data_IF_590144114146
#
_entry.id   IF_590144114146
#
_cell.length_a   1.000
_cell.length_b   1.000
_cell.length_c   1.000
_cell.angle_alpha   90.00
_cell.angle_beta   90.00
_cell.angle_gamma   90.00
#
_symmetry.space_group_name_H-M   'P 1'
#
loop_
_entity.id
_entity.type
_entity.pdbx_description
1 polymer ?
#
# COMPACT_ATOMS: atom_id res chain seq x y z
N UNK A 1 1.45 -1.43 32.62
CA UNK A 1 2.79 -2.40 31.77
C UNK A 1 3.06 -1.03 30.97
N UNK A 2 4.98 -1.26 30.79
CA UNK A 2 5.58 -0.84 30.01
C UNK A 2 5.34 -1.29 28.59
N UNK A 3 4.89 0.05 27.63
CA UNK A 3 4.61 -0.46 25.86
C UNK A 3 5.97 -1.16 25.59
N UNK A 4 6.11 -1.95 24.41
CA UNK A 4 6.69 -1.98 23.55
C UNK A 4 7.92 -0.94 23.01
N UNK A 5 9.15 -1.26 23.28
CA UNK A 5 10.22 -1.03 22.34
C UNK A 5 10.03 -1.20 20.99
N UNK A 6 9.39 -0.61 19.96
CA UNK A 6 9.87 -1.28 18.32
C UNK A 6 10.41 -1.01 17.50
N UNK A 7 11.00 -1.72 16.49
CA UNK A 7 11.47 -1.37 15.12
C UNK A 7 10.98 -1.83 14.18
N UNK A 8 10.60 -1.19 13.10
CA UNK A 8 9.78 -1.79 12.17
C UNK A 8 10.44 -1.29 10.88
N UNK A 9 10.40 -2.19 9.88
CA UNK A 9 10.86 -1.67 8.36
C UNK A 9 9.39 -2.16 7.41
N UNK A 10 8.71 -1.25 6.88
CA UNK A 10 7.92 -1.34 5.91
C UNK A 10 7.77 -1.03 4.67
N UNK A 11 7.94 -2.33 3.91
CA UNK A 11 8.48 -2.71 2.53
C UNK A 11 7.41 -2.71 1.73
N UNK A 12 7.69 -1.70 0.13
CA UNK A 12 6.24 -1.93 -0.78
C UNK A 12 6.05 -0.46 -1.21
N UNK A 13 4.70 -0.65 -2.10
CA UNK A 13 4.17 1.10 -2.27
C UNK A 13 5.01 0.96 -4.23
N UNK A 14 3.98 1.21 -4.50
CA UNK A 14 4.07 2.18 -5.83
C UNK A 14 3.20 2.97 -6.37
N UNK A 15 2.12 2.66 -5.57
CA UNK A 15 1.06 3.57 -5.52
C UNK A 15 0.21 3.80 -3.94
N UNK A 16 -0.56 4.82 -4.11
CA UNK A 16 -0.93 5.18 -2.79
C UNK A 16 -1.76 3.84 -2.14
N UNK A 17 -2.62 3.12 -3.26
CA UNK A 17 -3.30 2.13 -2.55
C UNK A 17 -2.53 1.16 -1.63
N UNK A 18 -1.63 0.85 -1.86
CA UNK A 18 -0.55 -0.19 -0.84
C UNK A 18 0.34 1.24 0.25
N UNK A 19 0.68 2.10 0.23
CA UNK A 19 1.25 3.05 0.73
C UNK A 19 0.37 3.58 1.88
N UNK A 20 -0.89 3.89 2.11
CA UNK A 20 -1.65 4.82 3.40
C UNK A 20 -2.00 3.53 3.82
N UNK A 21 -2.81 2.40 3.07
CA UNK A 21 -2.68 1.22 4.37
C UNK A 21 -1.34 1.23 5.28
N UNK A 22 -0.20 0.90 4.96
CA UNK A 22 1.05 0.89 5.29
C UNK A 22 1.73 1.81 6.40
N UNK A 23 1.18 2.70 5.90
CA UNK A 23 1.10 4.42 7.21
C UNK A 23 -0.05 4.31 8.29
N UNK A 24 -1.17 3.89 7.64
CA UNK A 24 -1.94 3.70 8.33
C UNK A 24 -1.85 2.55 9.75
N UNK A 25 -0.56 1.39 9.49
CA UNK A 25 -0.53 0.12 10.20
C UNK A 25 0.87 1.00 10.87
N UNK A 26 1.57 1.73 10.44
CA UNK A 26 2.53 2.23 11.47
C UNK A 26 2.30 3.02 12.26
N UNK A 27 1.34 4.48 11.96
CA UNK A 27 0.74 4.63 13.29
C UNK A 27 0.02 4.24 14.16
N UNK A 28 -0.71 3.06 13.78
CA UNK A 28 -1.10 2.16 15.09
C UNK A 28 0.03 1.60 16.07
N UNK A 29 0.79 1.31 15.31
CA UNK A 29 2.25 0.89 16.18
C UNK A 29 2.87 1.61 16.57
N UNK A 30 3.12 2.61 16.54
CA UNK A 30 3.34 4.22 17.00
C UNK A 30 2.26 4.11 18.64
N UNK A 31 1.22 4.20 18.01
CA UNK A 31 0.17 4.71 19.01
C UNK A 31 0.43 3.40 20.37
N UNK A 32 0.72 2.01 19.96
CA UNK A 32 0.62 1.00 21.04
C UNK A 32 2.63 0.38 21.39
N UNK A 33 2.92 1.60 21.38
CA UNK A 33 4.52 1.61 21.69
C UNK A 33 5.21 3.15 22.56
N UNK A 34 6.08 2.56 23.32
CA UNK A 34 6.40 3.74 24.19
C UNK A 34 8.01 4.40 22.85
N UNK A 35 8.60 3.56 21.96
CA UNK A 35 9.42 4.28 21.34
C UNK A 35 9.02 3.12 19.98
N UNK A 36 9.09 3.96 18.79
CA UNK A 36 9.12 3.29 17.58
C UNK A 36 9.69 3.46 16.64
N UNK A 37 10.50 3.21 15.93
CA UNK A 37 11.45 3.57 15.41
C UNK A 37 11.05 2.89 13.82
N UNK A 38 10.11 4.01 12.46
CA UNK A 38 10.12 3.32 11.31
C UNK A 38 11.52 4.02 10.30
N UNK A 39 11.30 2.75 9.31
CA UNK A 39 12.23 2.56 8.32
C UNK A 39 10.93 2.58 6.88
N UNK A 40 10.57 3.12 5.97
CA UNK A 40 9.95 2.33 4.88
C UNK A 40 10.88 2.41 3.31
N UNK A 41 11.03 1.18 2.69
CA UNK A 41 11.57 0.84 1.65
C UNK A 41 10.70 0.71 0.59
N UNK A 42 11.07 1.77 -0.38
CA UNK A 42 9.74 1.94 -1.53
C UNK A 42 11.13 1.43 -2.76
N UNK A 43 10.45 1.53 -4.16
CA UNK A 43 11.29 1.17 -4.82
C UNK A 43 11.67 2.66 -5.46
N UNK A 44 13.57 2.90 -6.33
CA UNK A 44 13.67 3.92 -6.64
C UNK A 44 12.50 4.34 -7.94
N UNK A 45 12.88 5.24 -8.01
CA UNK A 45 11.89 6.33 -9.10
C UNK A 45 10.54 6.54 -8.82
N UNK A 46 9.42 6.03 -7.89
CA UNK A 46 8.25 5.95 -7.87
C UNK A 46 7.88 7.32 -7.13
N UNK A 47 6.94 7.35 -6.56
CA UNK A 47 5.76 8.43 -6.09
C UNK A 47 5.49 8.13 -4.67
N UNK A 48 6.11 6.81 -4.41
CA UNK A 48 6.22 6.46 -2.81
C UNK A 48 7.23 7.33 -2.42
N UNK A 49 8.37 7.45 -2.12
CA UNK A 49 9.46 8.01 -1.28
C UNK A 49 8.87 9.68 -0.88
N UNK A 50 8.16 10.11 -2.12
CA UNK A 50 7.86 11.76 -1.68
C UNK A 50 6.21 11.41 -1.10
N UNK A 51 5.50 10.44 -0.78
CA UNK A 51 4.43 10.19 0.08
C UNK A 51 4.80 10.52 1.12
N UNK A 52 5.69 9.20 1.50
CA UNK A 52 5.83 8.85 2.48
C UNK A 52 6.74 9.96 3.44
N UNK A 53 7.81 10.62 2.90
CA UNK A 53 8.69 11.68 3.54
C UNK A 53 7.37 13.05 4.17
N UNK A 54 6.04 13.33 3.14
CA UNK A 54 5.58 14.21 2.94
C UNK A 54 4.45 13.91 4.41
N UNK A 55 4.70 12.58 4.92
CA UNK A 55 4.03 11.91 6.47
C UNK A 55 4.91 12.02 7.37
N UNK A 56 6.05 12.77 7.08
CA UNK A 56 7.23 12.39 8.00
C UNK A 56 7.98 11.40 8.58
N UNK A 57 8.01 10.31 7.73
CA UNK A 57 8.80 8.97 7.88
C UNK A 57 10.11 8.98 7.26
N UNK A 58 10.84 8.46 7.95
CA UNK A 58 12.27 7.68 7.08
C UNK A 58 12.12 6.73 5.86
N UNK A 59 12.89 7.12 4.55
CA UNK A 59 12.70 6.08 3.59
C UNK A 59 14.05 6.09 2.85
N UNK A 60 14.18 4.83 2.82
CA UNK A 60 15.48 4.48 1.55
C UNK A 60 15.00 3.90 0.70
N UNK A 61 15.50 3.56 -0.64
CA UNK A 61 15.13 2.88 -1.99
C UNK A 61 16.13 1.84 -1.96
N UNK A 62 15.52 1.06 -2.80
CA UNK A 62 15.67 -0.07 -3.36
C UNK A 62 15.98 -0.19 -4.91
N UNK A 63 16.79 -0.36 -5.91
CA UNK A 63 17.05 -0.79 -7.38
C UNK A 63 16.34 -2.00 -8.14
N UNK A 64 14.64 -1.81 -8.11
CA UNK A 64 13.81 -2.49 -8.41
C UNK A 64 12.73 -1.92 -9.65
N UNK A 65 12.61 -2.28 -10.47
CA UNK A 65 11.66 -2.01 -11.18
C UNK A 65 10.37 -3.10 -11.32
N UNK A 66 9.17 -2.15 -11.90
CA UNK A 66 7.87 -3.10 -12.07
C UNK A 66 8.08 -3.77 -13.53
N UNK A 67 7.00 -4.75 -13.40
CA UNK A 67 7.04 -5.94 -14.33
C UNK A 67 5.69 -5.59 -15.12
N UNK A 68 4.97 -4.61 -14.97
CA UNK A 68 3.81 -4.69 -15.49
C UNK A 68 3.74 -4.19 -16.93
N UNK A 69 3.07 -5.36 -17.57
CA UNK A 69 2.91 -4.76 -18.79
C UNK A 69 3.99 -5.09 -20.48
N UNK A 70 5.24 -5.67 -20.01
CA UNK A 70 6.47 -5.59 -20.86
C UNK A 70 6.99 -6.39 -20.81
N UNK A 71 7.23 -6.79 -22.08
CA UNK A 71 7.70 -8.20 -22.36
C UNK A 71 8.83 -9.21 -22.24
N UNK A 72 9.58 -10.46 -22.60
CA UNK A 72 10.85 -11.03 -22.09
C UNK A 72 11.94 -10.16 -21.88
N UNK A 73 12.35 -9.27 -22.62
CA UNK A 73 13.80 -8.83 -22.11
C UNK A 73 13.71 -8.15 -20.94
N UNK A 74 12.39 -7.97 -20.61
CA UNK A 74 12.47 -6.71 -19.20
C UNK A 74 12.70 -7.74 -18.05
N UNK A 75 11.84 -8.82 -18.03
CA UNK A 75 11.57 -10.45 -17.36
C UNK A 75 13.33 -10.54 -16.87
N UNK A 76 14.04 -10.54 -17.96
CA UNK A 76 15.55 -10.66 -18.02
C UNK A 76 16.60 -9.31 -16.84
N UNK A 77 16.03 -8.15 -17.35
CA UNK A 77 16.53 -7.28 -16.20
C UNK A 77 16.01 -7.31 -15.28
N UNK A 78 14.96 -7.92 -15.02
CA UNK A 78 14.52 -7.76 -13.13
C UNK A 78 15.31 -9.19 -12.84
N UNK A 79 15.51 -10.28 -13.05
CA UNK A 79 16.32 -11.31 -12.66
C UNK A 79 17.50 -10.70 -12.39
N UNK A 80 18.18 -10.32 -13.13
CA UNK A 80 19.53 -9.46 -12.79
C UNK A 80 19.68 -8.62 -11.68
N UNK A 81 18.55 -7.46 -11.60
CA UNK A 81 18.31 -6.92 -10.85
C UNK A 81 17.99 -6.89 -9.13
N UNK A 82 17.58 -8.25 -9.47
CA UNK A 82 16.84 -8.87 -7.98
C UNK A 82 17.89 -9.44 -6.63
N UNK A 83 19.02 -9.67 -6.75
CA UNK A 83 20.32 -9.88 -6.09
C UNK A 83 20.56 -8.53 -5.84
N UNK A 84 21.42 -7.41 -6.82
CA UNK A 84 21.31 -6.43 -6.55
C UNK A 84 20.05 -5.83 -5.01
N UNK A 85 18.91 -5.69 -5.05
CA UNK A 85 18.16 -5.06 -4.46
C UNK A 85 17.78 -6.31 -3.31
N UNK A 86 18.20 -7.79 -3.15
CA UNK A 86 18.48 -8.08 -2.06
C UNK A 86 19.43 -7.70 -1.22
N UNK A 87 21.11 -7.31 -2.33
CA UNK A 87 22.04 -7.14 -1.22
C UNK A 87 21.85 -5.65 -0.44
N UNK A 88 21.12 -4.39 -1.36
CA UNK A 88 20.76 -3.37 -0.70
C UNK A 88 19.73 -3.61 0.45
N UNK A 89 18.75 -4.72 0.43
CA UNK A 89 18.11 -4.38 1.39
C UNK A 89 18.57 -5.12 3.09
N UNK A 90 19.57 -6.27 2.11
CA UNK A 90 20.71 -6.76 3.43
C UNK A 90 21.01 -5.54 3.96
N UNK A 91 22.01 -4.62 3.14
CA UNK A 91 22.63 -3.32 3.81
C UNK A 91 21.65 -2.52 4.71
N UNK A 92 20.14 -2.08 4.09
CA UNK A 92 18.94 -1.62 5.01
C UNK A 92 18.64 -2.16 6.33
N UNK A 93 18.75 -3.41 5.97
CA UNK A 93 17.69 -4.08 7.59
C UNK A 93 19.34 -4.48 8.50
N UNK A 94 20.47 -4.44 7.82
CA UNK A 94 21.85 -4.44 8.67
C UNK A 94 21.74 -2.96 9.74
N UNK A 95 21.92 -1.92 8.90
CA UNK A 95 22.13 -0.41 9.38
C UNK A 95 21.07 -0.38 10.10
N UNK A 96 19.68 -0.76 9.59
CA UNK A 96 18.59 -0.18 10.95
C UNK A 96 18.34 -0.95 11.62
N UNK A 97 18.92 -2.29 11.64
CA UNK A 97 18.64 -3.30 12.79
C UNK A 97 16.57 -3.68 13.42
N UNK A 98 15.88 -3.80 12.69
CA UNK A 98 14.71 -4.02 12.63
C UNK A 98 14.17 -5.16 13.46
N UNK A 99 13.03 -5.06 14.48
CA UNK A 99 12.38 -6.62 15.29
C UNK A 99 11.58 -6.97 14.12
N UNK A 100 11.15 -6.31 13.28
CA UNK A 100 10.09 -6.82 12.30
C UNK A 100 9.99 -5.94 10.77
N UNK A 101 9.69 -6.89 9.86
CA UNK A 101 9.45 -6.50 8.57
C UNK A 101 8.11 -6.56 7.78
N UNK A 102 7.37 -5.60 7.58
CA UNK A 102 6.30 -5.84 7.03
C UNK A 102 6.15 -5.70 5.09
N UNK A 103 5.81 -6.42 4.69
CA UNK A 103 4.91 -5.93 3.35
C UNK A 103 3.99 -6.38 2.71
N UNK A 104 4.09 -4.76 2.28
CA UNK A 104 2.46 -4.32 1.67
C UNK A 104 2.52 -4.31 0.51
N UNK A 105 3.06 -5.50 -0.35
CA UNK A 105 3.47 -5.48 -1.89
C UNK A 105 4.28 -4.52 -2.50
N UNK A 106 3.78 -4.39 -3.90
CA UNK A 106 4.14 -3.95 -4.83
C UNK A 106 6.21 -4.62 -5.00
N UNK A 107 6.78 -4.06 -6.63
CA UNK A 107 7.71 -4.82 -6.08
C UNK A 107 9.38 -4.20 -5.31
N UNK A 108 9.65 -3.68 -4.56
CA UNK A 108 10.25 -3.62 -3.76
C UNK A 108 10.23 -4.39 -2.41
N UNK A 109 8.90 -4.89 -2.12
CA UNK A 109 8.53 -5.61 -0.64
C UNK A 109 9.37 -7.34 -1.00
N UNK A 110 9.18 -7.62 -2.04
CA UNK A 110 9.50 -8.89 -2.41
C UNK A 110 11.18 -9.18 -2.00
N UNK A 111 12.52 -8.46 -2.27
CA UNK A 111 13.88 -7.98 -1.94
C UNK A 111 13.93 -8.10 -0.47
N UNK A 112 13.09 -6.91 -0.25
CA UNK A 112 13.41 -6.66 1.47
C UNK A 112 12.97 -7.96 2.23
N UNK A 113 11.53 -8.52 2.08
CA UNK A 113 10.99 -9.36 2.81
C UNK A 113 11.68 -10.55 2.41
N UNK A 114 12.55 -10.42 1.20
CA UNK A 114 13.55 -11.73 1.13
C UNK A 114 14.92 -11.92 1.92
N UNK A 115 14.96 -10.79 1.63
CA UNK A 115 17.06 -10.67 2.83
C UNK A 115 16.34 -10.44 4.45
N UNK A 116 15.38 -9.87 4.77
CA UNK A 116 14.93 -9.90 6.48
C UNK A 116 14.69 -11.96 6.40
N UNK A 117 13.61 -12.82 5.23
CA UNK A 117 14.26 -13.58 5.98
C UNK A 117 15.22 -14.50 6.40
N UNK A 118 16.53 -13.72 5.24
CA UNK A 118 17.74 -14.50 5.50
C UNK A 118 18.56 -14.40 6.62
N UNK A 119 18.54 -13.08 6.76
CA UNK A 119 18.79 -12.49 8.45
C UNK A 119 18.11 -13.45 9.64
N UNK A 120 16.80 -14.09 9.61
CA UNK A 120 16.59 -14.82 10.24
C UNK A 120 15.45 -13.64 11.26
N UNK A 121 15.56 -12.16 10.21
CA UNK A 121 14.23 -11.25 10.81
C UNK A 121 13.02 -11.79 11.10
N UNK A 122 11.53 -11.57 11.99
CA UNK A 122 10.42 -11.97 11.74
C UNK A 122 9.85 -11.07 10.46
N UNK A 123 8.90 -11.92 9.58
CA UNK A 123 8.41 -11.17 8.40
C UNK A 123 6.70 -11.71 8.25
N UNK A 124 6.12 -10.28 7.93
CA UNK A 124 4.86 -10.30 7.80
C UNK A 124 4.62 -9.78 6.59
N UNK A 125 3.45 -10.19 5.59
CA UNK A 125 3.04 -9.34 4.69
C UNK A 125 1.12 -8.90 5.00
N UNK A 126 1.12 -8.25 4.11
CA UNK A 126 -0.73 -7.23 4.44
C UNK A 126 -1.00 -7.27 2.54
N UNK A 127 -2.01 -7.89 2.76
CA UNK A 127 -2.58 -8.11 1.11
C UNK A 127 -4.17 -7.20 0.69
N UNK A 128 -4.06 -6.36 0.46
CA UNK A 128 -4.95 -5.33 0.57
C UNK A 128 -6.25 -5.58 -0.68
N UNK A 129 -6.16 -6.31 -1.96
CA UNK A 129 -6.68 -7.10 -2.77
C UNK A 129 -7.62 -8.08 -2.32
N UNK A 130 -8.39 -8.19 -3.39
CA UNK A 130 -9.68 -9.28 -3.61
C UNK A 130 -8.35 -10.81 -4.26
N UNK A 131 -7.72 -10.61 -5.25
CA UNK A 131 -6.46 -11.05 -6.03
C UNK A 131 -5.18 -10.59 -5.74
N UNK A 132 -4.85 -11.08 -5.05
CA UNK A 132 -3.26 -11.49 -4.46
C UNK A 132 -2.41 -10.85 -5.25
N UNK A 133 -1.23 -9.73 -5.35
CA UNK A 133 -0.83 -9.46 -6.59
C UNK A 133 0.88 -10.43 -6.56
N UNK A 134 1.58 -10.11 -7.52
CA UNK A 134 2.48 -11.06 -7.50
C UNK A 134 3.53 -11.43 -6.71
N UNK A 135 3.84 -10.11 -6.18
CA UNK A 135 4.90 -10.37 -5.07
C UNK A 135 4.19 -10.98 -3.67
N UNK A 136 3.36 -11.01 -3.32
CA UNK A 136 2.56 -11.02 -2.53
C UNK A 136 2.23 -12.79 -2.43
N UNK A 137 1.78 -13.17 -3.42
CA UNK A 137 1.31 -14.34 -3.86
C UNK A 137 2.59 -15.07 -4.05
N UNK A 138 4.22 -14.75 -4.20
CA UNK A 138 5.24 -15.59 -3.49
C UNK A 138 5.99 -15.42 -2.44
N UNK A 139 6.00 -14.32 -1.73
CA UNK A 139 6.28 -13.79 -0.38
C UNK A 139 5.15 -15.01 0.19
N UNK A 140 4.04 -14.80 0.12
CA UNK A 140 3.59 -15.53 1.05
C UNK A 140 3.71 -17.13 1.32
N UNK A 141 4.79 -17.50 0.22
CA UNK A 141 5.33 -18.91 0.45
C UNK A 141 5.96 -19.00 1.68
N UNK A 142 6.85 -17.75 2.06
CA UNK A 142 8.38 -17.71 2.65
C UNK A 142 8.24 -16.79 4.30
N UNK A 143 6.83 -16.03 4.01
CA UNK A 143 6.78 -15.11 5.31
C UNK A 143 6.56 -16.03 6.40
N UNK A 144 6.76 -15.36 8.07
CA UNK A 144 5.71 -15.87 9.11
C UNK A 144 4.83 -15.65 9.08
N UNK A 145 3.88 -14.78 9.00
CA UNK A 145 2.31 -14.36 8.95
C UNK A 145 2.38 -13.36 7.73
N UNK A 146 1.02 -13.41 7.38
CA UNK A 146 0.06 -13.28 6.36
C UNK A 146 -1.12 -12.45 6.82
N UNK A 147 -1.26 -11.03 6.53
CA UNK A 147 -2.33 -10.50 6.68
C UNK A 147 -3.41 -10.00 5.26
N UNK A 148 -4.85 -10.66 5.70
CA UNK A 148 -5.39 -10.09 4.59
C UNK A 148 -6.78 -9.24 4.37
N UNK A 149 -7.25 -8.37 3.97
CA UNK A 149 -8.01 -7.82 3.73
C UNK A 149 -9.71 -8.36 3.12
N UNK A 150 -9.75 -9.58 2.93
CA UNK A 150 -10.57 -10.45 2.39
C UNK A 150 -10.59 -11.59 2.19
N UNK A 151 -11.30 -12.48 3.03
CA UNK A 151 -11.62 -14.00 3.39
C UNK A 151 -11.07 -14.73 2.04
N UNK A 152 -11.56 -14.84 1.17
CA UNK A 152 -11.47 -15.61 0.15
C UNK A 152 -10.19 -15.70 -0.50
N UNK A 153 -9.18 -14.28 0.02
CA UNK A 153 -7.72 -14.28 -0.80
C UNK A 153 -7.39 -14.86 0.19
N UNK A 154 -7.43 -16.07 1.08
CA UNK A 154 -6.74 -17.08 1.93
C UNK A 154 -6.30 -18.14 0.79
N UNK A 155 -7.27 -18.36 -0.21
CA UNK A 155 -7.17 -19.27 -0.89
C UNK A 155 -6.45 -19.12 -1.84
N UNK A 156 -6.39 -17.86 -2.39
CA UNK A 156 -5.66 -17.56 -3.59
C UNK A 156 -3.87 -17.12 -3.53
N UNK A 157 -3.81 -17.59 -1.81
CA UNK A 157 -2.67 -17.20 -1.18
C UNK A 157 -1.95 -18.63 -0.77
N UNK A 158 -2.90 -19.81 -1.14
CA UNK A 158 -3.06 -20.61 -0.32
C UNK A 158 -2.16 -20.83 1.13
N UNK A 159 -2.79 -19.87 1.66
CA UNK A 159 -2.40 -19.73 3.77
C UNK A 159 -3.71 -19.44 3.95
N UNK A 160 -4.01 -20.70 4.26
CA UNK A 160 -5.42 -20.79 5.48
C UNK A 160 -6.01 -20.02 6.43
N UNK A 161 -4.67 -20.37 6.93
CA UNK A 161 -4.50 -19.98 8.17
C UNK A 161 -4.22 -17.85 8.43
N UNK A 162 -3.51 -17.63 7.31
CA UNK A 162 -3.55 -15.76 7.34
C UNK A 162 -4.98 -15.21 7.74
N UNK A 163 -4.30 -14.14 8.59
CA UNK A 163 -5.52 -13.45 9.26
C UNK A 163 -6.03 -12.36 8.54
N UNK A 164 -7.14 -12.43 8.82
CA UNK A 164 -8.42 -11.38 8.27
C UNK A 164 -8.56 -10.26 8.97
N UNK A 165 -7.48 -9.02 8.81
CA UNK A 165 -7.52 -8.26 8.79
C UNK A 165 -8.60 -6.42 8.61
N UNK A 166 -9.66 -6.87 7.39
CA UNK A 166 -9.64 -5.91 6.40
C UNK A 166 -8.70 -4.75 6.16
N UNK A 167 -9.06 -3.90 5.59
CA UNK A 167 -8.08 -2.92 5.01
C UNK A 167 -7.63 -1.59 6.28
N UNK A 168 -6.61 -1.90 6.46
CA UNK A 168 -6.49 -0.40 7.49
C UNK A 168 -6.35 0.64 6.76
N UNK A 169 -7.32 1.41 7.44
CA UNK A 169 -7.74 2.47 6.82
C UNK A 169 -7.14 3.90 7.49
N UNK A 170 -7.31 5.10 7.46
CA UNK A 170 -6.43 6.20 7.87
C UNK A 170 -7.78 6.55 9.21
N UNK A 171 -6.91 7.31 10.24
CA UNK A 171 -8.35 7.34 11.31
C UNK A 171 -8.77 8.89 10.96
N UNK A 172 -8.37 9.45 10.23
CA UNK A 172 -8.84 10.98 9.68
C UNK A 172 -10.42 10.79 9.00
N UNK A 173 -10.29 9.80 8.79
CA UNK A 173 -11.56 8.90 7.86
C UNK A 173 -12.67 8.66 8.41
N UNK A 174 -12.03 7.63 9.80
CA UNK A 174 -12.90 7.22 10.91
C UNK A 174 -13.33 8.54 11.57
N UNK A 175 -12.45 9.56 12.01
CA UNK A 175 -13.47 10.82 12.69
C UNK A 175 -13.64 11.21 11.86
N UNK A 176 -13.84 11.42 10.56
CA UNK A 176 -14.46 12.38 10.12
C UNK A 176 -16.23 11.80 9.75
N UNK A 177 -16.22 10.78 10.44
CA UNK A 177 -17.72 10.03 10.13
C UNK A 177 -18.33 9.73 11.08
N UNK A 178 -18.34 10.83 12.52
CA UNK A 178 -18.97 10.70 13.72
C UNK A 178 -19.95 12.36 13.34
N UNK A 179 -21.33 11.65 12.59
CA UNK A 179 -22.65 11.74 12.29
C UNK A 179 -22.76 13.48 11.87
N UNK A 180 -22.05 14.29 11.93
CA UNK A 180 -22.45 15.42 11.00
C UNK A 180 -22.77 15.67 9.74
N UNK A 181 -24.25 14.92 9.72
CA UNK A 181 -24.80 15.17 8.21
C UNK A 181 -24.71 16.88 8.72
N UNK A 182 -23.59 17.38 7.42
CA UNK A 182 -23.67 18.13 7.08
C UNK A 182 -25.39 18.43 6.25
N UNK A 183 -26.46 19.49 6.69
CA UNK A 183 -27.56 19.28 5.89
C UNK A 183 -27.37 19.49 3.91
N UNK A 184 -27.10 18.77 3.57
CA UNK A 184 -27.27 18.96 2.21
C UNK A 184 -28.16 19.34 2.22
N UNK A 185 -28.31 20.09 1.20
CA UNK A 185 -29.60 21.02 1.21
C UNK A 185 -30.13 20.86 -0.56
N UNK A 186 -28.52 19.86 -1.37
CA UNK A 186 -29.04 19.25 -2.66
C UNK A 186 -28.22 17.87 -3.10
N UNK A 187 -28.96 17.14 -3.20
CA UNK A 187 -28.19 15.79 -3.87
C UNK A 187 -27.09 16.03 -4.13
N UNK A 188 -25.81 15.28 -3.53
CA UNK A 188 -24.47 15.62 -4.11
C UNK A 188 -23.91 14.36 -4.92
N UNK A 189 -23.19 14.67 -6.45
CA UNK A 189 -22.51 13.12 -6.60
C UNK A 189 -20.93 13.35 -6.57
N UNK A 190 -20.34 12.45 -5.59
CA UNK A 190 -18.72 12.76 -5.58
C UNK A 190 -18.23 11.49 -7.24
N UNK A 191 -17.58 12.21 -7.96
CA UNK A 191 -16.77 11.39 -9.15
C UNK A 191 -15.64 11.38 -8.88
N UNK A 192 -15.07 9.66 -8.64
CA UNK A 192 -13.46 9.49 -8.34
C UNK A 192 -13.04 8.30 -9.66
N UNK A 193 -11.87 9.05 -10.03
CA UNK A 193 -11.51 8.14 -11.08
C UNK A 193 -10.33 6.88 -10.23
N UNK A 194 -9.84 7.04 -9.36
CA UNK A 194 -9.22 5.97 -8.76
C UNK A 194 -7.71 7.10 -8.31
N UNK A 195 -6.62 6.37 -8.45
CA UNK A 195 -5.54 7.24 -7.39
C UNK A 195 -4.64 8.19 -8.50
N UNK A 196 -4.69 7.33 -10.12
CA UNK A 196 -4.23 8.30 -11.12
C UNK A 196 -5.66 9.31 -11.79
N UNK A 197 -6.67 9.61 -11.46
CA UNK A 197 -7.73 9.88 -12.33
C UNK A 197 -8.06 8.77 -13.31
N UNK A 198 -9.21 8.68 -14.01
CA UNK A 198 -10.02 7.59 -15.27
C UNK A 198 -10.48 8.77 -16.39
N UNK A 199 -9.10 8.65 -17.07
CA UNK A 199 -10.21 10.20 -18.42
C UNK A 199 -11.37 9.05 -19.16
N UNK A 200 -11.89 7.28 -18.70
CA UNK A 200 -12.81 7.67 -19.41
C UNK A 200 -14.13 7.72 -18.23
N UNK A 201 -13.70 7.58 -17.18
CA UNK A 201 -14.65 7.83 -16.02
C UNK A 201 -15.08 9.84 -16.32
N UNK A 202 -14.06 10.69 -16.55
CA UNK A 202 -14.43 11.49 -16.35
C UNK A 202 -15.10 12.20 -17.64
N UNK A 203 -14.81 11.86 -18.64
CA UNK A 203 -15.75 12.03 -19.93
C UNK A 203 -16.85 11.69 -19.67
N UNK A 204 -17.38 10.59 -19.52
CA UNK A 204 -18.54 10.09 -19.09
C UNK A 204 -19.31 10.47 -18.00
N UNK A 205 -18.75 10.77 -17.34
CA UNK A 205 -19.55 11.97 -16.34
C UNK A 205 -20.12 13.02 -16.45
N UNK A 206 -19.23 13.68 -17.46
CA UNK A 206 -19.52 15.07 -18.21
C UNK A 206 -20.43 14.90 -19.29
N UNK A 207 -20.80 13.92 -19.92
CA UNK A 207 -22.11 13.84 -20.90
C UNK A 207 -23.19 13.35 -19.91
N UNK A 208 -23.11 12.49 -18.93
CA UNK A 208 -24.34 12.14 -17.73
C UNK A 208 -24.56 13.87 -17.40
N UNK A 209 -23.74 14.34 -16.92
CA UNK A 209 -24.29 15.56 -15.97
C UNK A 209 -24.64 16.59 -17.50
N UNK A 210 -24.57 16.56 -18.43
CA UNK A 210 -25.56 16.99 -19.61
C UNK A 210 -27.08 16.75 -19.96
N UNK A 211 -26.62 15.24 -20.07
CA UNK A 211 -28.14 14.64 -19.93
C UNK A 211 -28.99 15.07 -18.75
N UNK A 212 -28.17 14.67 -17.43
CA UNK A 212 -29.31 15.49 -16.09
C UNK A 212 -29.79 16.70 -16.45
N UNK A 213 -29.01 17.73 -16.67
CA UNK A 213 -29.37 19.24 -16.56
C UNK A 213 -30.94 19.09 -17.96
N UNK A 214 -30.40 18.13 -19.17
CA UNK A 214 -31.38 18.48 -20.02
C UNK A 214 -32.97 17.93 -19.88
N UNK A 215 -32.70 17.19 -18.78
CA UNK A 215 -34.36 16.52 -17.78
C UNK A 215 -34.66 17.02 -17.13
N UNK A 216 -33.34 18.18 -16.47
CA UNK A 216 -34.43 19.36 -15.43
C UNK A 216 -33.59 18.86 -14.08
N UNK A 217 -32.99 18.25 -14.10
CA UNK A 217 -31.84 17.63 -13.16
C UNK A 217 -30.91 18.40 -12.77
N UNK A 218 -30.50 18.96 -11.33
CA UNK A 218 -29.11 19.78 -11.21
C UNK A 218 -28.56 19.26 -9.62
N UNK A 219 -27.72 18.03 -9.80
CA UNK A 219 -27.11 17.58 -8.54
C UNK A 219 -25.98 18.88 -8.52
N UNK A 220 -25.65 18.44 -7.05
CA UNK A 220 -24.36 19.74 -6.72
C UNK A 220 -23.43 18.58 -7.37
N UNK A 221 -22.22 18.27 -7.64
CA UNK A 221 -20.83 17.90 -8.14
C UNK A 221 -19.46 17.80 -7.62
N UNK A 222 -18.60 17.15 -7.02
CA UNK A 222 -17.69 17.06 -6.71
C UNK A 222 -16.70 16.03 -7.37
N UNK A 223 -16.18 16.63 -8.39
CA UNK A 223 -15.52 15.82 -9.29
C UNK A 223 -13.56 15.89 -9.24
N UNK A 224 -13.61 14.46 -8.37
CA UNK A 224 -11.71 14.66 -8.65
C UNK A 224 -11.27 14.19 -9.90
N UNK A 225 -10.50 14.49 -10.61
CA UNK A 225 -10.59 14.42 -12.12
C UNK A 225 -9.14 13.70 -12.11
N UNK A 226 -8.58 13.84 -11.51
CA UNK A 226 -6.41 13.28 -11.16
C UNK A 226 -5.41 14.28 -11.74
N UNK A 227 -4.49 14.14 -11.74
CA UNK A 227 -3.44 15.38 -11.97
C UNK A 227 -2.71 14.29 -13.32
#
# INVERSE_FOLDING_TARGET
MERPQISIIVAGGGTGGHLFPAISVVKEVEKRSDQCRVLFIVGKGGRGAEIIERHGYQVSTVDVEGMKGRGWKKIVSVLFRLPKSIAQSMGHIRTFDPDVVLGVGGYSAGPVCIAARIRGIPTAIHEQNTIPGFTNRMLAKIVNKVFVSFDQTRELLNRPEAIVTGTPIRQELIDSVDGRKTPQSKFTVLVMGGSQGAMAINKAFADALHLLKSRGKSPAVIHQTGQ
#
